data_IF_134514428654
#
_entry.id   IF_134514428654
#
_cell.length_a   1.000
_cell.length_b   1.000
_cell.length_c   1.000
_cell.angle_alpha   90.00
_cell.angle_beta   90.00
_cell.angle_gamma   90.00
#
_symmetry.space_group_name_H-M   'P 1'
#
loop_
_entity.id
_entity.type
_entity.pdbx_description
1 polymer ?
#
# COMPACT_ATOMS: atom_id res chain seq x y z
N UNK A 1 12.01 -5.06 -6.45
CA UNK A 1 11.85 -6.27 -6.63
C UNK A 1 11.45 -6.90 -7.47
N UNK A 2 11.96 -8.24 -7.43
CA UNK A 2 11.23 -8.65 -9.09
C UNK A 2 10.13 -8.76 -10.12
N UNK A 3 9.02 -8.68 -8.55
CA UNK A 3 7.38 -8.84 -8.94
C UNK A 3 7.05 -7.18 -9.59
N UNK A 4 7.82 -6.19 -8.81
CA UNK A 4 8.05 -4.82 -9.36
C UNK A 4 8.35 -4.42 -10.30
N UNK A 5 9.51 -5.16 -11.06
CA UNK A 5 10.23 -4.61 -12.19
C UNK A 5 9.08 -5.61 -13.50
N UNK A 6 8.57 -6.65 -12.94
CA UNK A 6 8.11 -7.26 -13.70
C UNK A 6 6.49 -6.85 -14.06
N UNK A 7 5.78 -6.18 -13.02
CA UNK A 7 4.21 -5.16 -13.06
C UNK A 7 5.00 -3.69 -14.44
N UNK A 8 6.07 -3.30 -13.86
CA UNK A 8 6.34 -2.06 -15.10
C UNK A 8 6.64 -2.41 -16.06
N UNK A 9 6.99 -3.85 -16.45
CA UNK A 9 7.44 -4.12 -17.98
C UNK A 9 5.86 -4.62 -18.38
N UNK A 10 5.25 -5.14 -17.77
CA UNK A 10 3.72 -5.23 -18.56
C UNK A 10 2.88 -4.18 -18.52
N UNK A 11 3.53 -2.85 -17.59
CA UNK A 11 2.24 -1.39 -17.07
C UNK A 11 1.08 -1.72 -16.58
N UNK A 12 1.58 -2.88 -15.41
CA UNK A 12 0.66 -2.90 -14.53
C UNK A 12 0.49 -2.63 -13.56
N UNK A 13 -0.12 -2.12 -12.77
CA UNK A 13 -0.58 -1.63 -11.30
C UNK A 13 0.05 -2.53 -10.17
N UNK A 14 0.76 -2.09 -9.42
CA UNK A 14 0.99 -3.24 -8.12
C UNK A 14 0.29 -2.99 -6.71
N UNK A 15 -0.38 -3.78 -6.21
CA UNK A 15 -0.45 -3.35 -4.46
C UNK A 15 0.28 -3.93 -3.77
N UNK A 16 1.36 -3.61 -2.71
CA UNK A 16 1.96 -4.31 -1.87
C UNK A 16 1.28 -4.59 -0.44
N UNK A 17 0.81 -5.94 -0.30
CA UNK A 17 -0.05 -6.18 1.02
C UNK A 17 0.73 -6.57 2.22
N UNK A 18 -0.15 -6.42 3.31
CA UNK A 18 0.75 -6.95 4.85
C UNK A 18 1.82 -6.30 5.24
N UNK A 19 1.61 -4.92 4.93
CA UNK A 19 3.07 -4.27 5.64
C UNK A 19 2.48 -3.24 7.39
N UNK A 20 3.26 -3.32 7.91
CA UNK A 20 3.11 -3.12 9.75
C UNK A 20 4.03 -2.29 9.64
N UNK A 21 5.10 -1.87 9.20
CA UNK A 21 5.79 -1.16 10.32
C UNK A 21 6.28 0.27 9.32
N UNK A 22 6.85 1.33 9.28
CA UNK A 22 7.46 2.70 8.85
C UNK A 22 8.27 2.30 7.64
N UNK A 23 9.62 1.26 7.81
CA UNK A 23 10.57 0.93 7.23
C UNK A 23 9.89 0.10 6.22
N UNK A 24 8.93 -0.64 6.09
CA UNK A 24 8.36 -1.74 5.31
C UNK A 24 7.86 -0.95 4.21
N UNK A 25 7.24 0.06 4.58
CA UNK A 25 6.22 1.07 3.46
C UNK A 25 7.57 2.09 2.88
N UNK A 26 8.57 2.81 3.40
CA UNK A 26 9.86 3.52 2.89
C UNK A 26 10.64 2.56 1.80
N UNK A 27 10.77 1.07 2.31
CA UNK A 27 11.61 0.58 1.32
C UNK A 27 10.51 0.35 0.14
N UNK A 28 9.51 0.15 0.62
CA UNK A 28 8.32 -0.19 -1.10
C UNK A 28 8.35 0.75 -1.71
N UNK A 29 8.27 2.21 -1.32
CA UNK A 29 8.22 3.71 -1.99
C UNK A 29 9.60 3.65 -2.46
N UNK A 30 10.62 3.46 -2.24
CA UNK A 30 11.65 3.56 -2.69
C UNK A 30 11.91 2.95 -3.73
N UNK A 31 10.88 1.90 -3.90
CA UNK A 31 11.17 0.93 -5.18
C UNK A 31 9.98 1.28 -6.29
N UNK A 32 8.92 2.41 -6.22
CA UNK A 32 8.61 2.82 -6.90
C UNK A 32 7.26 1.74 -6.92
N UNK A 33 6.85 1.35 -5.72
CA UNK A 33 5.45 0.61 -5.78
C UNK A 33 4.11 1.27 -5.59
N UNK A 34 3.52 0.93 -6.74
CA UNK A 34 2.51 2.01 -6.67
C UNK A 34 1.43 2.09 -6.02
N UNK A 35 1.08 0.79 -4.86
CA UNK A 35 -0.06 0.99 -3.70
C UNK A 35 0.11 0.32 -2.80
N UNK A 36 0.13 0.59 -1.89
CA UNK A 36 0.92 0.01 -0.48
C UNK A 36 -0.24 -0.20 0.47
N UNK A 37 -0.80 -1.28 1.27
CA UNK A 37 -1.59 -2.13 1.79
C UNK A 37 -1.24 -2.41 3.41
N UNK A 38 -1.57 -1.95 4.55
CA UNK A 38 -1.11 -2.93 5.74
C UNK A 38 -1.54 -1.67 7.32
N UNK A 39 -1.57 -2.51 8.18
CA UNK A 39 -1.78 -2.58 9.52
C UNK A 39 -0.61 -1.31 9.49
N UNK A 40 0.03 0.11 9.15
CA UNK A 40 0.57 0.50 8.84
C UNK A 40 -0.12 1.93 9.20
N UNK A 41 -0.96 1.63 7.80
CA UNK A 41 -2.30 2.79 7.47
C UNK A 41 -2.90 2.83 8.28
N UNK A 42 -3.44 1.42 8.15
CA UNK A 42 -5.33 1.27 8.95
C UNK A 42 -5.17 -0.09 9.27
N UNK A 43 -5.89 -0.75 10.28
CA UNK A 43 -6.47 -1.78 10.60
C UNK A 43 -7.94 -2.10 9.54
N UNK A 44 -8.76 -3.10 9.27
CA UNK A 44 -9.78 -3.70 8.13
C UNK A 44 -10.78 -2.68 9.40
N UNK A 45 -11.41 -1.52 8.38
CA UNK A 45 -12.48 -0.46 8.96
C UNK A 45 -13.68 -0.57 8.85
N UNK A 46 -14.56 -1.18 9.86
CA UNK A 46 -15.99 -0.76 9.42
C UNK A 46 -16.18 0.14 8.33
N UNK A 47 -17.85 0.26 7.72
CA UNK A 47 -18.45 0.75 6.24
C UNK A 47 -18.03 2.62 7.22
N UNK A 48 -18.84 2.75 8.59
CA UNK A 48 -18.56 3.91 9.29
C UNK A 48 -17.50 4.32 9.49
N UNK A 49 -16.58 3.49 9.94
CA UNK A 49 -15.12 4.26 10.17
C UNK A 49 -14.58 4.42 8.87
N UNK A 50 -14.58 4.35 7.81
CA UNK A 50 -13.96 3.89 6.34
C UNK A 50 -14.74 5.44 6.07
N UNK A 51 -15.63 6.10 6.07
CA UNK A 51 -16.28 7.18 5.65
C UNK A 51 -15.34 8.37 6.75
N UNK A 52 -15.64 7.87 8.04
CA UNK A 52 -14.69 9.37 8.96
C UNK A 52 -13.45 9.47 8.19
N UNK A 53 -12.46 8.03 8.08
CA UNK A 53 -10.93 7.84 7.19
C UNK A 53 -11.12 8.76 6.07
N UNK A 54 -12.15 8.42 5.45
CA UNK A 54 -11.88 9.27 3.76
C UNK A 54 -12.09 10.96 3.97
N UNK A 55 -12.47 11.34 4.99
CA UNK A 55 -12.37 12.53 5.25
C UNK A 55 -11.50 13.41 5.83
N UNK A 56 -10.74 12.36 6.80
CA UNK A 56 -9.24 13.08 7.41
C UNK A 56 -7.57 12.96 6.16
N UNK A 57 -8.50 12.19 5.28
CA UNK A 57 -7.22 11.71 4.10
C UNK A 57 -6.94 13.08 2.62
#
# INVERSE_FOLDING_TARGET
GIIILLARTFKAEITAEGIETKEQAEFLKSLDCDEIQGYYYSRPLSTEALEEFLKEA
#
